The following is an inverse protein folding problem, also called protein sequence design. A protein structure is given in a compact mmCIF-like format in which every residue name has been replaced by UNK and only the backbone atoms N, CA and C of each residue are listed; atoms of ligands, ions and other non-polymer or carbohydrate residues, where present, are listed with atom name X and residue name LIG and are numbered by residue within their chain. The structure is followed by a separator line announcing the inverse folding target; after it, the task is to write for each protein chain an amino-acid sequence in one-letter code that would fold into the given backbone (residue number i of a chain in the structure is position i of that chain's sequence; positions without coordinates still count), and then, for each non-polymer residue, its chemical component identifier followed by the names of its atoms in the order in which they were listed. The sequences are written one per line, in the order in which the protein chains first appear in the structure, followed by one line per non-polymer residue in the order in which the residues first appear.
data_IF_676917835454
#
_entry.id   IF_676917835454
#
_cell.length_a   1.000
_cell.length_b   1.000
_cell.length_c   1.000
_cell.angle_alpha   90.00
_cell.angle_beta   90.00
_cell.angle_gamma   90.00
#
_symmetry.space_group_name_H-M   'P 1'
#
loop_
_entity.id
_entity.type
_entity.pdbx_description
1 polymer ?
#
# COMPACT_ATOMS: atom_id res chain seq x y z
N UNK A 1 1.79 -12.18 -10.43
CA UNK A 1 2.37 -11.43 -8.90
C UNK A 1 3.15 -10.03 -9.53
N UNK A 2 2.20 -9.24 -9.21
CA UNK A 2 2.89 -7.80 -9.64
C UNK A 2 4.38 -8.04 -8.62
N UNK A 3 5.14 -7.61 -9.50
CA UNK A 3 6.92 -7.36 -8.22
C UNK A 3 7.16 -6.13 -8.22
N UNK A 4 8.44 -6.01 -7.48
CA UNK A 4 9.11 -4.39 -7.55
C UNK A 4 9.78 -4.09 -9.10
N UNK A 5 10.00 -5.55 -9.41
CA UNK A 5 11.27 -5.03 -10.41
C UNK A 5 10.09 -4.34 -11.97
N UNK A 6 8.97 -4.94 -11.81
CA UNK A 6 8.21 -4.29 -12.69
C UNK A 6 7.69 -2.95 -12.49
N UNK A 7 8.33 -2.22 -11.81
CA UNK A 7 7.91 -0.37 -11.35
C UNK A 7 9.68 0.21 -11.98
N UNK A 8 9.29 1.25 -12.95
CA UNK A 8 10.52 1.83 -13.00
C UNK A 8 9.93 2.94 -12.11
N UNK A 9 10.88 3.23 -11.28
CA UNK A 9 11.22 4.06 -10.34
C UNK A 9 11.27 5.63 -10.90
N UNK A 10 11.60 5.90 -11.92
CA UNK A 10 11.25 7.41 -12.20
C UNK A 10 9.92 7.78 -12.53
N UNK A 11 8.85 6.75 -12.61
CA UNK A 11 7.68 6.53 -12.89
C UNK A 11 7.06 7.42 -11.41
N UNK A 12 7.46 7.17 -10.67
CA UNK A 12 6.54 7.17 -9.29
C UNK A 12 6.51 8.45 -8.95
N UNK A 13 5.36 9.26 -8.24
CA UNK A 13 5.52 10.48 -7.02
C UNK A 13 5.63 10.48 -6.03
N UNK A 14 5.82 12.09 -5.51
CA UNK A 14 5.63 11.85 -4.47
C UNK A 14 4.59 11.20 -2.99
N UNK A 15 3.56 11.00 -3.92
CA UNK A 15 2.18 10.57 -3.05
C UNK A 15 2.89 9.14 -3.51
N UNK A 16 3.17 8.28 -3.85
CA UNK A 16 3.69 6.77 -4.31
C UNK A 16 4.84 6.87 -3.26
N UNK A 17 5.94 7.74 -3.24
CA UNK A 17 6.79 7.33 -1.96
C UNK A 17 6.48 7.48 -0.64
N UNK A 18 5.75 8.49 0.01
CA UNK A 18 4.97 8.73 0.90
C UNK A 18 4.23 7.44 1.46
N UNK A 19 3.26 7.07 0.36
CA UNK A 19 2.69 5.72 1.00
C UNK A 19 2.92 4.62 1.16
N UNK A 20 4.46 4.13 0.46
CA UNK A 20 5.80 3.45 0.56
C UNK A 20 6.48 3.43 1.76
N UNK A 21 6.81 4.79 2.53
CA UNK A 21 7.27 4.78 3.72
C UNK A 21 6.32 4.73 4.54
N UNK A 22 5.26 4.72 4.48
CA UNK A 22 4.00 4.64 5.65
C UNK A 22 3.85 3.11 5.73
N UNK A 23 4.32 2.34 4.74
CA UNK A 23 3.38 0.69 4.73
C UNK A 23 5.26 0.08 5.02
N UNK A 24 5.88 0.91 4.94
CA UNK A 24 7.08 0.20 5.36
C UNK A 24 7.52 0.62 6.81
N UNK A 25 7.47 1.93 7.04
CA UNK A 25 7.27 2.33 9.02
C UNK A 25 6.03 2.09 9.46
N UNK A 26 5.10 0.82 8.84
CA UNK A 26 3.75 0.84 9.90
C UNK A 26 3.92 1.23 10.56
N UNK A 27 2.75 1.49 11.71
CA UNK A 27 2.17 1.66 12.72
C UNK A 27 1.07 1.47 13.17
N UNK A 28 -0.01 0.41 13.60
CA UNK A 28 -1.01 0.22 13.32
C UNK A 28 -2.02 1.24 13.28
N UNK A 29 -2.42 1.66 12.47
CA UNK A 29 -3.82 3.07 12.37
C UNK A 29 -3.05 4.07 11.56
N UNK A 30 -1.79 3.82 11.16
CA UNK A 30 -1.48 4.65 10.50
C UNK A 30 -1.71 4.97 9.35
N UNK A 31 -2.20 3.68 8.45
CA UNK A 31 -2.90 3.61 7.04
C UNK A 31 -4.16 3.31 7.19
N UNK A 32 -5.25 4.09 7.14
CA UNK A 32 -6.56 3.88 6.79
C UNK A 32 -6.87 3.65 6.00
N UNK A 33 -7.92 2.79 5.69
CA UNK A 33 -8.62 2.20 4.10
C UNK A 33 -8.75 3.92 3.59
N UNK A 34 -9.23 4.94 3.79
CA UNK A 34 -9.62 5.85 3.53
C UNK A 34 -8.73 6.84 2.58
N UNK A 35 -7.32 6.44 3.14
CA UNK A 35 -5.79 6.94 2.95
C UNK A 35 -5.48 6.39 1.73
N UNK A 36 -5.49 4.77 1.92
CA UNK A 36 -5.54 4.09 0.50
C UNK A 36 -6.28 4.05 -0.57
N UNK A 37 -7.65 4.63 -0.33
CA UNK A 37 -8.98 4.85 -1.43
C UNK A 37 -8.39 6.24 -2.24
N UNK A 38 -8.30 7.56 -1.24
CA UNK A 38 -7.54 8.36 -2.01
C UNK A 38 -6.19 8.19 -2.62
N UNK A 39 -5.06 7.36 -1.83
CA UNK A 39 -3.98 7.33 -3.57
C UNK A 39 -4.17 6.44 -4.18
N UNK A 40 -5.36 5.51 -4.39
CA UNK A 40 -5.96 4.33 -5.50
C UNK A 40 -6.49 5.53 -6.19
N UNK A 41 -7.20 6.26 -6.37
CA UNK A 41 -7.87 7.76 -7.00
C UNK A 41 -7.00 8.45 -7.70
N UNK A 42 -5.49 8.73 -6.86
CA UNK A 42 -4.59 9.37 -7.50
C UNK A 42 -4.29 8.56 -8.42
N UNK A 43 -3.66 7.51 -8.30
CA UNK A 43 -3.11 6.32 -9.44
C UNK A 43 -4.04 6.66 -10.68
N UNK A 44 -5.36 6.21 -10.36
CA UNK A 44 -6.60 5.92 -11.11
C UNK A 44 -6.47 7.35 -11.91
N UNK A 45 -6.35 8.00 -11.99
CA UNK A 45 -6.42 9.41 -12.51
C UNK A 45 -5.04 9.62 -13.65
N UNK A 46 -3.74 8.12 -13.28
CA UNK A 46 -2.70 8.39 -14.11
C UNK A 46 -2.75 7.28 -15.24
N UNK A 47 -2.23 7.64 -16.42
CA UNK A 47 -2.11 6.67 -17.27
C UNK A 47 -0.76 5.83 -17.09
N UNK A 48 -0.10 6.21 -16.22
CA UNK A 48 1.23 5.43 -15.80
C UNK A 48 1.15 4.02 -15.37
N UNK A 49 1.64 3.19 -15.99
CA UNK A 49 1.80 1.59 -15.63
C UNK A 49 2.27 1.34 -14.60
N UNK A 50 3.69 2.32 -14.51
CA UNK A 50 4.52 1.74 -13.26
C UNK A 50 3.99 2.25 -11.64
N UNK A 51 2.75 3.06 -11.70
CA UNK A 51 2.28 3.61 -10.67
C UNK A 51 1.08 2.59 -10.68
N UNK A 52 0.12 2.24 -11.41
CA UNK A 52 -0.62 0.98 -11.17
C UNK A 52 0.06 -0.47 -10.37
N UNK A 53 1.36 -0.70 -11.23
CA UNK A 53 2.21 -2.13 -10.39
C UNK A 53 2.59 -1.60 -9.24
N UNK A 54 2.83 -0.26 -8.95
CA UNK A 54 3.21 -0.39 -7.31
C UNK A 54 2.42 0.00 -6.50
N UNK A 55 0.83 0.47 -6.95
CA UNK A 55 -0.02 0.47 -5.72
C UNK A 55 -0.65 -1.00 -5.33
N UNK A 56 -0.47 -2.16 -6.99
CA UNK A 56 -0.60 -3.48 -6.64
C UNK A 56 0.62 -4.15 -5.20
N UNK A 57 1.70 -3.49 -5.50
CA UNK A 57 2.57 -4.34 -4.29
C UNK A 57 2.09 -3.15 -3.31
N UNK A 58 1.95 -2.07 -2.93
CA UNK A 58 1.41 -1.44 -1.73
C UNK A 58 0.24 -2.38 -1.32
N UNK A 59 -0.90 -2.59 -1.73
CA UNK A 59 -2.13 -3.30 -1.57
C UNK A 59 -1.98 -4.54 -0.71
N UNK A 60 -0.81 -5.41 -1.22
CA UNK A 60 -0.79 -6.68 -1.23
C UNK A 60 0.18 -6.90 0.09
N UNK A 61 1.19 -5.49 0.91
CA UNK A 61 1.78 -5.42 1.64
C UNK A 61 0.95 -4.79 2.83
N UNK A 62 -0.36 -4.20 2.84
CA UNK A 62 -1.30 -3.70 3.39
C UNK A 62 -2.36 -4.79 3.64
N UNK A 63 -2.33 -5.66 2.89
CA UNK A 63 -3.07 -6.95 3.01
C UNK A 63 -2.78 -8.22 4.22
N UNK A 64 -0.78 -7.81 4.26
CA UNK A 64 -0.54 -9.11 5.08
C UNK A 64 -0.40 -7.77 6.50
N UNK A 65 -0.40 -6.94 6.63
CA UNK A 65 -0.31 -5.99 7.80
C UNK A 65 -1.66 -5.93 8.42
N UNK A 66 -2.77 -5.64 7.83
CA UNK A 66 -3.66 -5.68 8.22
C UNK A 66 -5.09 -6.81 8.93
N UNK A 67 -4.30 -8.33 7.81
CA UNK A 67 -4.60 -9.85 7.76
C UNK A 67 -3.74 -10.04 10.01
N UNK A 68 -2.21 -9.60 9.41
CA UNK A 68 -1.82 -9.76 10.55
C UNK A 68 -2.41 -9.39 12.24
N UNK A 69 -2.87 -8.43 11.92
CA UNK A 69 -3.55 -7.51 13.32
C UNK A 69 -4.45 -8.14 13.83
N UNK A 70 -5.37 -8.79 12.35
CA UNK A 70 -7.04 -8.92 12.54
C UNK A 70 -6.15 -10.52 13.36
N UNK A 71 -5.32 -11.39 13.12
CA UNK A 71 -5.13 -12.40 13.99
C UNK A 71 -4.87 -12.62 15.12
N UNK A 72 -4.04 -11.32 15.17
CA UNK A 72 -3.74 -10.87 16.74
C UNK A 72 -5.10 -10.40 17.83
N UNK A 73 -6.25 -10.01 17.08
CA UNK A 73 -7.37 -9.25 17.82
C UNK A 73 -7.59 -10.59 18.35
N UNK A 74 -8.03 -11.33 17.34
CA UNK A 74 -8.60 -12.85 17.59
C UNK A 74 -8.11 -13.54 18.45
N UNK A 75 -6.63 -13.80 18.70
CA UNK A 75 -5.74 -14.34 19.87
C UNK A 75 -5.94 -13.42 20.81
N UNK A 76 -6.17 -12.31 21.10
CA UNK A 76 -5.94 -11.98 22.27
C UNK A 76 -7.14 -11.59 23.23
N UNK A 77 -8.24 -11.80 22.16
CA UNK A 77 -9.63 -11.93 22.62
C UNK A 77 -9.95 -13.50 23.24
N UNK A 78 -8.89 -14.11 24.05
CA UNK A 78 -8.95 -14.93 25.13
C UNK A 78 -8.68 -14.62 26.68
#
# INVERSE_FOLDING_TARGET
MIELTDVNPDDLTEEDAVMWYNVNNYTKGLITQAQLEKYTEGVNHSDNVSRGNFRAVIGNKLMLLWGKEELEKMSSGK
#
